data_IF_876136281454
#
_entry.id   IF_876136281454
#
_cell.length_a   1.000
_cell.length_b   1.000
_cell.length_c   1.000
_cell.angle_alpha   90.00
_cell.angle_beta   90.00
_cell.angle_gamma   90.00
#
_symmetry.space_group_name_H-M   'P 1'
#
loop_
_entity.id
_entity.type
_entity.pdbx_description
1 polymer ?
#
# COMPACT_ATOMS: atom_id res chain seq x y z
N UNK A 1 -2.55 39.96 -28.08
CA UNK A 1 -1.16 38.85 -28.40
C UNK A 1 -0.77 38.42 -27.01
N UNK A 2 -0.06 38.59 -25.84
CA UNK A 2 -0.31 37.74 -24.75
C UNK A 2 -1.41 36.50 -24.14
N UNK A 3 -2.72 37.25 -24.54
CA UNK A 3 -3.52 35.93 -23.96
C UNK A 3 -3.54 34.68 -24.85
N UNK A 4 -3.40 34.95 -26.02
CA UNK A 4 -3.14 33.79 -27.29
C UNK A 4 -1.82 32.81 -27.04
N UNK A 5 -0.74 33.25 -26.37
CA UNK A 5 0.08 32.38 -25.75
C UNK A 5 -0.70 31.62 -24.99
N UNK A 6 -1.07 31.95 -23.85
CA UNK A 6 -1.53 31.12 -23.07
C UNK A 6 -2.56 29.91 -23.39
N UNK A 7 -3.03 29.70 -24.21
CA UNK A 7 -3.77 29.02 -24.46
C UNK A 7 -3.08 28.04 -25.97
N UNK A 8 -2.13 28.24 -26.37
CA UNK A 8 -1.32 27.46 -26.71
C UNK A 8 -0.45 26.74 -26.07
N UNK A 9 -0.17 27.09 -24.82
CA UNK A 9 0.80 26.69 -23.57
C UNK A 9 -0.34 25.43 -22.94
N UNK A 10 -1.65 25.70 -23.20
CA UNK A 10 -2.79 24.72 -22.38
C UNK A 10 -2.71 23.24 -23.35
N UNK A 11 -2.80 23.86 -24.53
CA UNK A 11 -2.55 22.93 -25.85
C UNK A 11 -1.90 21.69 -25.82
N UNK A 12 -0.36 22.03 -25.29
CA UNK A 12 0.48 21.60 -25.14
C UNK A 12 0.64 20.29 -24.24
N UNK A 13 -0.33 20.40 -23.15
CA UNK A 13 -0.13 19.56 -21.66
C UNK A 13 -0.75 18.06 -21.94
N UNK A 14 -1.27 17.54 -22.88
CA UNK A 14 -1.88 16.43 -22.79
C UNK A 14 -1.06 15.29 -22.93
N UNK A 15 0.35 14.93 -23.45
CA UNK A 15 0.54 13.84 -23.21
C UNK A 15 1.64 13.21 -22.12
N UNK A 16 0.69 13.07 -21.09
CA UNK A 16 1.41 12.18 -19.51
C UNK A 16 0.57 10.61 -19.91
N UNK A 17 1.57 10.36 -20.72
CA UNK A 17 1.21 8.85 -20.52
C UNK A 17 1.63 8.50 -19.35
N UNK A 18 0.48 7.58 -18.94
CA UNK A 18 0.30 6.97 -17.47
C UNK A 18 0.88 5.57 -17.96
N UNK A 19 1.93 4.43 -17.04
CA UNK A 19 1.87 2.88 -17.61
C UNK A 19 0.26 2.02 -17.47
N UNK A 20 0.77 1.46 -16.28
CA UNK A 20 -0.47 0.21 -16.25
C UNK A 20 -1.88 1.54 -15.02
N UNK A 21 -2.77 1.05 -15.00
CA UNK A 21 -3.78 1.44 -14.04
C UNK A 21 -4.26 0.32 -13.17
N UNK A 22 -4.04 0.18 -12.30
CA UNK A 22 -4.78 -0.93 -10.91
C UNK A 22 -5.86 -0.20 -10.72
N UNK A 23 -7.09 -1.15 -10.56
CA UNK A 23 -8.47 -0.57 -10.10
C UNK A 23 -8.63 -0.64 -8.48
N UNK A 24 -7.35 -0.92 -7.85
CA UNK A 24 -7.37 -0.71 -6.47
C UNK A 24 -5.96 -0.75 -6.07
N UNK A 25 -5.90 -0.41 -4.38
CA UNK A 25 -4.43 0.36 -3.98
C UNK A 25 -4.22 -1.11 -3.08
N UNK A 26 -5.19 -1.75 -3.06
CA UNK A 26 -5.16 -3.24 -2.05
C UNK A 26 -5.58 -4.00 -2.02
N UNK A 27 -5.69 -4.73 -1.93
CA UNK A 27 -7.23 -6.18 -2.43
C UNK A 27 -7.38 -6.72 -0.93
N UNK A 28 -8.75 -6.63 -0.18
CA UNK A 28 -9.19 -7.77 0.58
C UNK A 28 -9.86 -9.20 0.08
N UNK A 29 -9.13 -10.06 0.90
CA UNK A 29 -9.63 -11.84 0.15
C UNK A 29 -10.81 -12.14 1.60
N UNK A 30 -12.08 -12.22 1.51
CA UNK A 30 -12.94 -12.06 2.49
C UNK A 30 -12.20 -14.38 2.26
N UNK A 31 -12.39 -15.18 3.76
CA UNK A 31 -11.93 -16.51 3.29
C UNK A 31 -13.74 -17.26 2.87
N UNK A 32 -14.11 -16.80 3.01
CA UNK A 32 -15.46 -17.51 2.33
C UNK A 32 -15.72 -17.19 0.66
N UNK A 33 -14.75 -16.36 0.04
CA UNK A 33 -14.53 -16.00 -1.07
C UNK A 33 -14.13 -17.19 -1.80
N UNK A 34 -14.10 -17.67 -2.98
CA UNK A 34 -13.46 -18.85 -3.88
C UNK A 34 -12.28 -18.21 -4.17
N UNK A 35 -12.49 -16.88 -5.23
CA UNK A 35 -11.65 -15.71 -5.60
C UNK A 35 -11.90 -13.99 -5.37
N UNK A 36 -10.96 -13.80 -5.33
CA UNK A 36 -11.00 -12.25 -6.14
C UNK A 36 -10.67 -11.96 -6.95
N UNK A 37 -11.06 -10.54 -7.64
CA UNK A 37 -10.20 -10.00 -8.89
C UNK A 37 -9.76 -8.37 -8.26
N UNK A 38 -8.43 -8.20 -9.62
CA UNK A 38 -8.00 -7.49 -9.85
C UNK A 38 -7.95 -6.57 -11.23
N UNK A 39 -8.68 -5.72 -11.51
CA UNK A 39 -8.45 -5.12 -13.26
C UNK A 39 -6.87 -4.51 -12.95
N UNK A 40 -6.78 -4.67 -14.59
CA UNK A 40 -5.37 -3.74 -14.98
C UNK A 40 -5.82 -3.30 -16.02
N UNK A 41 -5.61 -2.43 -16.18
CA UNK A 41 -6.09 -1.51 -17.96
C UNK A 41 -4.47 -0.72 -18.30
N UNK A 42 -4.38 -0.94 -19.51
CA UNK A 42 -3.00 -0.13 -19.80
C UNK A 42 -4.11 1.16 -20.26
N UNK A 43 -2.73 2.26 -19.72
CA UNK A 43 -2.66 3.41 -20.41
C UNK A 43 -1.31 4.09 -21.26
N UNK A 44 -0.71 2.92 -21.70
CA UNK A 44 0.31 3.34 -22.22
C UNK A 44 -0.17 2.75 -23.92
N UNK A 45 0.70 3.55 -24.20
CA UNK A 45 0.58 3.96 -26.65
C UNK A 45 1.15 2.41 -26.62
N UNK A 46 2.27 1.86 -26.04
CA UNK A 46 3.02 0.63 -26.23
C UNK A 46 2.67 -0.49 -25.42
N UNK A 47 2.68 -1.58 -26.08
CA UNK A 47 2.41 -2.62 -25.29
C UNK A 47 2.74 -3.52 -23.79
N UNK A 48 2.68 -3.60 -23.20
CA UNK A 48 3.62 -4.23 -22.07
C UNK A 48 3.72 -5.74 -22.04
N UNK A 49 4.46 -6.22 -21.01
CA UNK A 49 4.81 -7.54 -20.49
C UNK A 49 4.46 -7.26 -19.09
N UNK A 50 3.27 -7.90 -18.54
CA UNK A 50 2.97 -7.78 -16.94
C UNK A 50 3.26 -9.29 -16.69
N UNK A 51 3.83 -9.33 -15.03
CA UNK A 51 4.06 -10.05 -14.94
C UNK A 51 3.44 -10.20 -13.34
N UNK A 52 2.95 -11.14 -12.83
CA UNK A 52 2.12 -10.85 -11.51
C UNK A 52 2.79 -12.11 -10.41
N UNK A 53 2.75 -11.48 -9.15
CA UNK A 53 3.04 -12.91 -7.91
C UNK A 53 2.45 -12.39 -6.84
N UNK A 54 2.20 -13.39 -5.94
CA UNK A 54 2.13 -12.54 -4.37
C UNK A 54 2.80 -13.73 -3.28
N UNK A 55 3.66 -12.65 -2.58
CA UNK A 55 4.78 -12.92 -1.90
C UNK A 55 4.48 -12.80 -0.43
N UNK A 56 4.75 -12.89 0.70
CA UNK A 56 4.63 -13.03 2.07
C UNK A 56 5.85 -11.60 2.22
N UNK A 57 5.70 -11.24 3.48
CA UNK A 57 6.22 -10.38 4.32
C UNK A 57 8.11 -10.05 4.22
N UNK A 58 8.63 -11.54 4.36
CA UNK A 58 9.84 -11.73 3.96
C UNK A 58 10.32 -11.93 2.49
N UNK A 59 9.64 -11.51 1.77
CA UNK A 59 10.10 -11.55 0.07
C UNK A 59 9.72 -13.18 -0.21
N UNK A 60 9.63 -13.99 0.24
CA UNK A 60 9.23 -15.34 0.25
C UNK A 60 8.23 -15.73 -1.11
N UNK A 61 7.85 -16.55 -1.81
CA UNK A 61 6.86 -17.00 -2.94
C UNK A 61 6.70 -18.41 -2.48
N UNK A 62 7.61 -19.25 -2.03
CA UNK A 62 7.59 -20.47 -1.67
C UNK A 62 6.12 -21.19 -0.32
N UNK A 63 5.81 -20.03 0.29
CA UNK A 63 5.07 -20.61 1.88
C UNK A 63 3.68 -19.80 1.73
N UNK A 64 3.69 -19.18 0.23
CA UNK A 64 2.27 -18.34 0.27
C UNK A 64 1.03 -19.03 -0.19
N UNK A 65 -0.05 -19.24 0.32
CA UNK A 65 -1.18 -20.04 0.48
C UNK A 65 -2.27 -19.35 -0.98
N UNK A 66 -2.06 -18.24 -1.70
CA UNK A 66 -2.36 -17.77 -3.17
C UNK A 66 -1.86 -18.08 -4.02
N UNK A 67 -2.67 -18.32 -5.68
CA UNK A 67 -2.26 -18.08 -6.81
C UNK A 67 -2.42 -17.26 -7.46
N UNK A 68 -2.27 -16.56 -8.59
CA UNK A 68 -2.68 -15.11 -9.23
C UNK A 68 -2.73 -15.66 -10.80
N UNK A 69 -3.49 -15.47 -11.25
CA UNK A 69 -4.11 -15.92 -12.83
C UNK A 69 -4.29 -14.95 -13.30
N UNK A 70 -3.78 -14.45 -14.48
CA UNK A 70 -2.83 -15.49 -15.39
C UNK A 70 -1.26 -14.48 -14.39
N UNK A 71 -0.32 -15.54 -14.57
CA UNK A 71 1.17 -14.72 -13.60
C UNK A 71 1.50 -14.18 -14.37
N UNK A 72 1.95 -14.34 -15.90
CA UNK A 72 1.92 -13.39 -16.88
C UNK A 72 1.27 -13.63 -17.87
N UNK A 73 1.73 -12.16 -18.68
CA UNK A 73 0.34 -12.01 -19.99
C UNK A 73 1.01 -10.27 -20.68
N UNK A 74 0.85 -10.57 -21.61
CA UNK A 74 1.03 -8.84 -22.56
C UNK A 74 -0.15 -8.26 -22.30
N UNK A 75 -0.27 -7.04 -22.22
CA UNK A 75 -0.95 -6.28 -22.28
C UNK A 75 -1.07 -5.00 -23.34
N UNK A 76 -1.74 -4.99 -24.01
CA UNK A 76 -2.10 -4.61 -25.60
C UNK A 76 -2.23 -2.70 -25.36
N UNK A 77 -2.08 -1.64 -26.01
CA UNK A 77 -2.72 -0.45 -25.94
C UNK A 77 -4.16 -0.39 -25.66
N UNK A 78 -4.75 0.67 -24.51
CA UNK A 78 -5.87 0.88 -24.30
C UNK A 78 -6.73 -0.91 -24.14
N UNK A 79 -6.34 -2.12 -23.44
CA UNK A 79 -6.77 -2.54 -22.98
C UNK A 79 -6.62 -3.44 -21.36
N UNK A 80 -7.71 -3.95 -20.96
CA UNK A 80 -7.88 -4.63 -19.22
C UNK A 80 -7.59 -6.33 -19.59
N UNK A 81 -6.52 -6.70 -18.76
CA UNK A 81 -6.90 -7.78 -18.12
C UNK A 81 -7.52 -7.84 -16.34
N UNK A 82 -8.11 -9.05 -16.47
CA UNK A 82 -8.67 -8.88 -14.50
C UNK A 82 -7.75 -10.29 -14.34
N UNK A 83 -6.75 -10.03 -13.12
CA UNK A 83 -6.18 -11.07 -12.05
C UNK A 83 -7.18 -11.43 -11.41
N UNK A 84 -6.93 -12.69 -11.32
CA UNK A 84 -7.90 -14.03 -10.60
C UNK A 84 -6.77 -14.46 -9.20
N UNK A 85 -7.47 -14.27 -8.24
CA UNK A 85 -6.24 -14.02 -7.20
C UNK A 85 -7.03 -15.48 -6.61
N UNK A 86 -6.77 -16.64 -5.92
CA UNK A 86 -7.41 -17.67 -5.56
C UNK A 86 -6.39 -18.23 -4.80
N UNK A 87 -6.85 -18.10 -2.72
CA UNK A 87 -6.46 -19.00 -1.61
C UNK A 87 -6.57 -20.51 -2.06
N UNK A 88 -5.33 -21.07 -2.20
CA UNK A 88 -4.99 -22.68 -2.08
C UNK A 88 -5.27 -23.74 -1.21
N UNK A 89 -5.39 -22.51 0.26
CA UNK A 89 -5.41 -23.42 1.57
C UNK A 89 -4.36 -23.47 2.11
N UNK A 90 -3.92 -23.60 2.97
CA UNK A 90 -2.87 -23.26 4.07
C UNK A 90 -3.12 -22.65 5.31
N UNK A 91 -1.62 -23.15 6.24
CA UNK A 91 -1.97 -22.54 7.47
C UNK A 91 -1.70 -21.24 7.60
N UNK A 92 -2.54 -20.08 7.93
CA UNK A 92 -2.83 -19.13 8.42
C UNK A 92 -3.65 -18.98 9.58
N UNK A 93 -3.43 -17.89 10.19
CA UNK A 93 -4.11 -17.70 11.55
C UNK A 93 -5.78 -17.34 10.92
N UNK A 94 -6.76 -18.15 11.67
CA UNK A 94 -8.29 -17.73 11.20
C UNK A 94 -8.52 -16.77 12.80
N UNK A 95 -8.19 -16.66 13.41
CA UNK A 95 -8.37 -15.40 14.63
C UNK A 95 -7.64 -14.10 13.87
N UNK A 96 -7.29 -14.01 13.16
CA UNK A 96 -6.90 -12.21 12.65
C UNK A 96 -6.45 -12.41 11.40
N UNK A 97 -6.63 -10.66 10.54
CA UNK A 97 -6.21 -10.77 9.46
C UNK A 97 -4.57 -11.46 9.02
N UNK A 98 -4.53 -11.78 7.89
CA UNK A 98 -3.03 -12.23 7.57
C UNK A 98 -2.53 -10.71 6.32
N UNK A 99 -1.24 -10.74 6.20
CA UNK A 99 -0.80 -9.46 5.19
C UNK A 99 0.00 -10.31 4.24
N UNK A 100 -0.43 -10.14 2.86
CA UNK A 100 0.84 -10.45 1.82
C UNK A 100 0.95 -9.44 0.98
N UNK A 101 1.53 -9.59 -0.17
CA UNK A 101 1.92 -8.76 -1.26
C UNK A 101 1.65 -9.04 -3.02
N UNK A 102 0.49 -8.27 -2.97
CA UNK A 102 0.11 -8.82 -4.53
C UNK A 102 1.12 -7.82 -4.80
N UNK A 103 2.07 -8.34 -6.53
CA UNK A 103 3.08 -7.50 -6.96
C UNK A 103 2.46 -7.72 -8.48
N UNK A 104 2.74 -6.32 -8.89
CA UNK A 104 2.39 -6.11 -10.56
C UNK A 104 3.68 -5.78 -11.48
N UNK A 105 4.42 -6.25 -11.98
CA UNK A 105 5.82 -5.65 -12.52
C UNK A 105 5.22 -5.17 -13.71
N UNK A 106 5.67 -4.37 -14.45
CA UNK A 106 5.37 -3.76 -16.17
C UNK A 106 6.82 -3.59 -16.61
N UNK A 107 6.96 -4.65 -17.53
CA UNK A 107 8.23 -4.95 -18.84
C UNK A 107 7.87 -3.79 -19.75
N UNK A 108 8.22 -3.01 -20.10
CA UNK A 108 8.33 -2.52 -21.29
C UNK A 108 8.99 -2.97 -22.33
N UNK A 109 8.95 -3.42 -24.15
CA UNK A 109 9.54 -4.05 -24.81
C UNK A 109 10.81 -3.18 -25.18
N UNK A 110 11.71 -4.38 -25.67
CA UNK A 110 12.95 -3.65 -25.93
C UNK A 110 12.82 -2.67 -27.02
N UNK A 111 13.68 -1.60 -26.64
CA UNK A 111 13.73 0.05 -27.98
C UNK A 111 14.30 -0.86 -29.25
N UNK A 112 13.74 -0.38 -30.24
CA UNK A 112 14.46 -0.60 -31.96
C UNK A 112 15.03 0.40 -31.58
N UNK A 113 16.49 -0.01 -31.85
CA UNK A 113 17.57 0.54 -32.24
C UNK A 113 19.28 0.42 -31.36
N UNK A 114 20.14 1.31 -31.68
CA UNK A 114 21.41 1.20 -31.31
C UNK A 114 21.65 2.54 -30.38
N UNK A 115 20.98 3.43 -29.66
CA UNK A 115 21.19 5.07 -29.35
C UNK A 115 20.90 4.00 -27.97
N UNK A 116 21.61 5.03 -26.73
CA UNK A 116 22.05 5.05 -25.83
C UNK A 116 20.40 5.53 -25.46
N UNK A 117 19.90 4.70 -24.44
CA UNK A 117 18.16 4.97 -23.42
C UNK A 117 18.26 3.89 -22.46
N UNK A 118 17.61 4.82 -21.82
CA UNK A 118 17.37 4.44 -20.11
C UNK A 118 16.12 3.82 -20.42
N UNK A 119 16.22 2.62 -19.84
CA UNK A 119 14.71 1.55 -19.54
C UNK A 119 14.00 1.76 -18.39
N UNK A 120 12.88 2.11 -17.85
CA UNK A 120 12.15 2.17 -16.67
C UNK A 120 11.60 0.87 -16.93
N UNK A 121 12.06 -0.03 -15.45
CA UNK A 121 10.78 -0.54 -14.70
C UNK A 121 9.88 -0.58 -13.76
N UNK A 122 8.58 -0.50 -13.56
CA UNK A 122 8.05 -0.47 -12.76
C UNK A 122 6.88 -1.53 -12.16
N UNK A 123 7.43 -1.50 -10.39
CA UNK A 123 6.87 -2.80 -9.96
C UNK A 123 5.79 -2.12 -8.64
N UNK A 124 4.98 -2.18 -8.74
CA UNK A 124 3.44 -2.36 -7.97
C UNK A 124 3.27 -2.83 -7.15
N UNK A 125 3.29 -2.98 -5.50
CA UNK A 125 3.58 -3.79 -4.78
C UNK A 125 2.03 -3.36 -3.43
N UNK A 126 1.08 -3.82 -4.11
CA UNK A 126 -0.04 -4.12 -3.04
C UNK A 126 -0.19 -5.05 -1.79
N UNK A 127 -1.01 -4.14 -0.80
CA UNK A 127 -1.17 -5.14 0.09
C UNK A 127 -2.50 -6.29 -0.10
N UNK A 128 -2.38 -7.57 0.19
CA UNK A 128 -3.43 -8.39 -0.01
C UNK A 128 -3.84 -8.82 1.41
N UNK A 129 -4.90 -8.69 1.72
CA UNK A 129 -5.32 -8.76 3.29
C UNK A 129 -6.76 -10.18 3.25
N UNK A 130 -5.42 -11.42 3.90
CA UNK A 130 -6.62 -12.26 3.87
C UNK A 130 -7.52 -12.19 5.30
N UNK A 131 -9.08 -11.90 5.14
CA UNK A 131 -9.62 -12.14 6.24
C UNK A 131 -10.48 -13.30 6.47
N UNK A 132 -10.62 -13.64 7.68
CA UNK A 132 -11.05 -14.61 8.03
C UNK A 132 -12.50 -14.45 8.21
N UNK A 133 -13.71 -15.34 8.42
CA UNK A 133 -14.95 -14.91 8.72
C UNK A 133 -14.73 -15.20 10.13
N UNK A 134 -16.28 -14.54 10.92
CA UNK A 134 -16.60 -14.10 12.36
C UNK A 134 -15.06 -13.41 13.11
N UNK A 135 -14.16 -12.86 12.55
CA UNK A 135 -13.37 -11.86 13.26
C UNK A 135 -14.60 -10.92 14.14
N UNK A 136 -14.47 -10.69 15.35
CA UNK A 136 -14.92 -9.94 15.97
C UNK A 136 -14.60 -7.74 15.60
N UNK A 137 -15.35 -7.34 15.82
CA UNK A 137 -15.48 -5.93 15.18
C UNK A 137 -15.51 -5.63 14.42
N UNK A 138 -14.47 -4.98 13.27
CA UNK A 138 -14.57 -4.29 11.88
C UNK A 138 -13.26 -3.57 12.22
N UNK A 139 -12.54 -3.26 10.52
CA UNK A 139 -11.03 -2.50 10.42
C UNK A 139 -11.57 -0.93 10.92
N UNK A 140 -12.81 -0.47 10.45
CA UNK A 140 -13.09 0.94 11.17
C UNK A 140 -13.09 0.64 12.38
N UNK A 141 -13.40 0.45 13.57
CA UNK A 141 -13.45 0.10 15.46
C UNK A 141 -11.80 -0.21 15.60
N UNK A 142 -11.37 -1.10 14.39
CA UNK A 142 -9.88 -1.26 14.90
C UNK A 142 -9.21 -0.16 15.43
N UNK A 143 -9.30 0.92 14.29
CA UNK A 143 -8.49 2.40 14.61
C UNK A 143 -8.66 2.76 15.80
N UNK A 144 -9.52 2.90 16.69
CA UNK A 144 -9.71 3.34 17.99
C UNK A 144 -9.35 2.74 18.89
N UNK A 145 -8.91 1.44 18.79
CA UNK A 145 -8.29 0.20 19.92
C UNK A 145 -6.85 0.22 19.54
N UNK A 146 -6.51 1.16 18.63
CA UNK A 146 -4.66 1.17 18.91
C UNK A 146 -4.19 2.16 20.09
N UNK A 147 -3.27 2.00 20.62
CA UNK A 147 -2.57 1.97 21.83
C UNK A 147 -1.11 2.55 21.20
N UNK A 148 -1.13 3.80 21.71
CA UNK A 148 0.56 4.52 21.57
C UNK A 148 1.38 4.60 22.63
N UNK A 149 2.54 4.27 22.89
CA UNK A 149 3.47 4.41 23.66
C UNK A 149 4.45 4.91 22.96
N UNK A 150 5.37 6.10 23.64
CA UNK A 150 7.11 6.56 23.03
C UNK A 150 7.63 5.73 24.04
N UNK A 151 8.55 5.43 23.15
CA UNK A 151 9.85 4.76 23.40
C UNK A 151 11.07 5.13 22.99
N UNK A 152 12.26 5.23 24.03
CA UNK A 152 13.07 5.27 23.47
C UNK A 152 14.15 4.07 23.72
N UNK A 153 15.18 4.44 22.53
CA UNK A 153 16.38 3.62 22.33
C UNK A 153 17.13 4.48 22.16
N UNK A 154 19.01 3.53 22.12
CA UNK A 154 19.66 4.34 21.64
C UNK A 154 20.22 5.33 19.89
N UNK A 155 18.99 4.90 19.44
CA UNK A 155 19.03 5.69 18.04
C UNK A 155 17.53 6.63 17.89
N UNK A 156 16.90 7.10 19.17
CA UNK A 156 16.54 7.99 19.58
C UNK A 156 14.83 7.71 19.93
N UNK A 157 14.29 8.24 19.78
CA UNK A 157 12.50 8.17 20.16
C UNK A 157 11.65 7.43 18.77
N UNK A 158 10.83 6.85 19.55
CA UNK A 158 10.06 5.96 18.59
C UNK A 158 8.72 5.91 18.96
N UNK A 159 7.28 6.15 18.13
CA UNK A 159 6.31 5.92 18.69
C UNK A 159 5.54 4.16 18.41
N UNK A 160 5.42 3.55 19.69
CA UNK A 160 5.05 2.12 19.52
C UNK A 160 4.10 1.84 19.54
N UNK A 161 2.91 1.47 18.30
CA UNK A 161 1.93 0.83 18.15
C UNK A 161 1.39 -0.21 18.67
N UNK A 162 0.51 -0.38 19.55
CA UNK A 162 -0.03 -1.95 19.92
C UNK A 162 -1.53 -1.92 19.56
N UNK A 163 -2.05 -2.78 18.97
CA UNK A 163 -3.10 -3.64 18.17
C UNK A 163 -4.01 -4.06 18.73
N UNK A 164 -4.68 -4.47 20.02
CA UNK A 164 -5.21 -5.63 20.17
C UNK A 164 -6.34 -6.24 19.81
N UNK A 165 -6.93 -5.73 18.38
CA UNK A 165 -8.02 -5.95 17.58
C UNK A 165 -7.41 -7.02 16.48
N UNK A 166 -8.18 -7.81 15.92
CA UNK A 166 -8.17 -8.61 14.84
C UNK A 166 -7.88 -8.58 13.21
N UNK A 167 -7.78 -7.09 13.46
CA UNK A 167 -7.93 -6.41 11.81
C UNK A 167 -6.46 -5.35 11.98
N UNK A 168 -5.48 -5.89 10.72
CA UNK A 168 -4.48 -4.63 10.49
C UNK A 168 -4.64 -3.61 10.19
N UNK A 169 -4.40 -2.42 10.59
CA UNK A 169 -4.00 -0.71 10.40
C UNK A 169 -3.09 -0.46 9.68
N UNK A 170 -3.69 -0.33 8.31
CA UNK A 170 -2.88 0.86 7.58
C UNK A 170 -2.72 2.12 7.50
N UNK A 171 -1.05 2.63 8.10
CA UNK A 171 -1.19 3.51 8.65
C UNK A 171 -0.10 4.25 7.38
N UNK A 172 -0.67 5.58 7.30
CA UNK A 172 0.50 6.49 5.96
C UNK A 172 1.10 7.34 6.45
N UNK A 173 0.92 7.92 7.64
CA UNK A 173 1.30 8.69 8.42
C UNK A 173 1.11 8.61 9.56
N UNK A 174 2.62 8.46 10.47
CA UNK A 174 2.63 8.46 12.08
C UNK A 174 3.82 9.35 12.27
N UNK A 175 3.16 10.52 13.61
CA UNK A 175 4.46 11.18 13.84
C UNK A 175 4.28 12.36 14.64
N UNK A 176 4.48 13.10 15.59
CA UNK A 176 4.07 13.81 16.76
C UNK A 176 3.91 15.67 16.02
N UNK A 177 3.34 15.69 14.58
CA UNK A 177 3.26 16.80 14.12
C UNK A 177 2.39 16.08 13.27
N UNK A 178 0.72 17.48 12.80
CA UNK A 178 -0.29 16.70 11.79
C UNK A 178 0.49 17.26 10.39
N UNK A 179 1.49 18.25 10.17
CA UNK A 179 2.38 18.25 8.46
C UNK A 179 3.46 17.31 8.68
N UNK A 180 3.38 16.88 7.80
CA UNK A 180 4.86 16.00 6.75
C UNK A 180 5.29 17.32 6.05
N UNK A 181 6.52 17.78 6.74
CA UNK A 181 7.25 18.05 5.92
C UNK A 181 7.69 18.22 4.61
N UNK A 182 8.55 17.04 4.96
CA UNK A 182 9.00 16.03 3.59
C UNK A 182 8.66 14.39 3.56
N UNK A 183 8.55 14.04 2.61
CA UNK A 183 8.38 12.28 2.62
C UNK A 183 9.43 12.25 3.28
N UNK A 184 10.66 12.03 3.13
CA UNK A 184 11.45 11.30 4.16
C UNK A 184 11.23 11.59 5.68
N UNK A 185 10.25 12.54 6.23
CA UNK A 185 9.59 12.57 7.45
C UNK A 185 8.32 11.83 7.43
N UNK A 186 8.20 11.00 6.52
CA UNK A 186 6.69 10.13 6.54
C UNK A 186 7.35 8.75 7.37
N UNK A 187 6.84 8.73 8.25
CA UNK A 187 6.71 7.18 9.02
C UNK A 187 5.17 6.91 8.39
N UNK A 188 5.98 5.50 7.37
CA UNK A 188 4.43 5.26 7.13
C UNK A 188 4.74 3.33 7.34
N UNK A 189 3.42 2.73 7.34
CA UNK A 189 3.41 1.19 7.69
C UNK A 189 2.05 0.61 7.78
N UNK A 190 2.21 -0.46 8.84
CA UNK A 190 1.20 -1.35 9.15
C UNK A 190 1.06 -1.04 10.87
N UNK A 191 0.15 -1.43 11.79
CA UNK A 191 -0.09 -1.77 13.83
C UNK A 191 -0.35 -3.23 13.05
N UNK A 192 -0.09 -4.34 13.24
CA UNK A 192 -0.48 -5.91 12.65
C UNK A 192 -1.62 -6.00 13.54
N UNK A 193 -2.39 -7.24 13.20
CA UNK A 193 -3.68 -7.38 14.16
C UNK A 193 -3.06 -8.14 15.01
N UNK A 194 -3.91 -7.97 16.46
CA UNK A 194 -2.83 -8.44 17.67
C UNK A 194 -1.56 -8.35 17.95
N UNK A 195 -1.01 -7.08 17.48
CA UNK A 195 0.68 -7.16 17.19
C UNK A 195 1.13 -5.61 17.60
N UNK A 196 2.46 -5.51 17.08
CA UNK A 196 2.89 -4.16 17.85
C UNK A 196 3.81 -3.77 16.70
N UNK A 197 4.08 -2.25 16.28
CA UNK A 197 5.21 -1.86 15.13
C UNK A 197 5.56 -0.43 15.59
N UNK A 198 6.72 -0.24 15.39
CA UNK A 198 7.68 0.95 16.24
C UNK A 198 7.84 1.60 14.60
N UNK A 199 7.51 3.35 15.01
CA UNK A 199 7.73 4.19 13.74
C UNK A 199 9.31 5.16 14.09
N UNK A 200 9.53 5.02 14.04
CA UNK A 200 11.14 6.54 14.38
C UNK A 200 10.71 7.89 14.20
N UNK A 201 10.31 8.50 15.30
CA UNK A 201 10.10 9.56 15.43
C UNK A 201 11.64 10.63 15.95
N UNK A 202 11.52 12.18 15.15
CA UNK A 202 12.30 13.23 15.84
C UNK A 202 11.55 13.66 17.05
N UNK A 203 11.41 14.11 17.95
CA UNK A 203 10.89 14.68 18.98
C UNK A 203 11.78 16.18 19.24
N UNK A 204 11.24 17.16 19.82
CA UNK A 204 11.41 18.61 20.64
C UNK A 204 11.24 18.37 21.78
N UNK A 205 11.45 18.84 22.86
CA UNK A 205 11.23 18.66 24.46
C UNK A 205 9.86 18.78 24.73
N UNK A 206 9.08 20.01 24.03
CA UNK A 206 7.53 20.63 23.93
C UNK A 206 6.85 19.58 23.31
N UNK A 207 7.04 18.89 22.11
CA UNK A 207 6.68 17.69 21.86
C UNK A 207 6.57 16.43 22.76
N UNK A 208 7.20 16.20 23.19
CA UNK A 208 7.72 14.77 24.58
C UNK A 208 6.98 15.57 25.83
N UNK A 209 6.47 16.64 25.59
CA UNK A 209 5.69 17.12 26.63
C UNK A 209 4.28 17.44 26.64
N UNK A 210 3.81 17.27 25.20
CA UNK A 210 2.68 17.64 25.18
C UNK A 210 1.42 15.97 24.88
N UNK A 211 2.18 14.78 24.77
CA UNK A 211 1.54 13.84 24.67
C UNK A 211 1.01 13.16 23.72
N UNK A 212 1.05 13.76 22.91
CA UNK A 212 -0.11 14.08 21.55
C UNK A 212 0.76 13.31 20.16
N UNK A 213 -0.14 13.04 19.84
CA UNK A 213 0.29 12.67 18.15
C UNK A 213 -0.75 12.50 17.05
N UNK A 214 -0.23 12.74 15.79
CA UNK A 214 -1.29 12.73 15.21
C UNK A 214 -0.76 10.98 13.96
N UNK A 215 -1.85 10.63 13.34
CA UNK A 215 -1.71 9.34 12.51
C UNK A 215 -2.65 9.68 10.83
N UNK A 216 -2.57 9.26 10.01
CA UNK A 216 -3.22 8.53 9.01
C UNK A 216 -3.45 7.47 8.83
N UNK A 217 -5.12 6.65 8.42
CA UNK A 217 -5.12 5.79 8.08
C UNK A 217 -5.62 5.47 6.87
N UNK A 218 -5.10 4.04 6.29
CA UNK A 218 -5.83 3.60 4.97
C UNK A 218 -7.18 2.61 5.40
N UNK A 219 -8.00 2.92 4.77
CA UNK A 219 -8.61 1.98 4.77
C UNK A 219 -8.93 0.97 3.57
N UNK A 220 -10.38 0.03 4.23
CA UNK A 220 -10.20 -1.06 2.54
C UNK A 220 -10.20 -0.49 1.18
N UNK A 221 -10.90 0.64 1.09
CA UNK A 221 -11.17 1.35 0.10
C UNK A 221 -9.85 2.21 -0.70
N UNK A 222 -8.83 2.48 0.27
CA UNK A 222 -8.03 3.28 0.09
C UNK A 222 -8.15 5.30 0.41
N UNK A 223 -9.57 5.35 0.69
CA UNK A 223 -9.35 6.77 1.67
C UNK A 223 -8.68 6.36 3.08
N UNK A 224 -8.19 7.73 2.63
CA UNK A 224 -7.60 8.64 4.08
C UNK A 224 -7.91 9.21 4.88
N UNK A 225 -7.58 8.94 6.34
CA UNK A 225 -8.57 9.55 7.65
C UNK A 225 -7.42 10.01 8.58
N UNK A 226 -7.90 11.27 8.82
CA UNK A 226 -6.36 11.73 10.26
C UNK A 226 -7.45 11.42 11.59
N UNK A 227 -6.15 11.20 12.48
CA UNK A 227 -6.27 10.86 13.86
C UNK A 227 -5.25 11.49 14.26
N UNK A 228 -5.89 11.65 15.60
CA UNK A 228 -5.19 12.64 16.90
C UNK A 228 -5.27 11.48 18.00
N UNK A 229 -4.14 11.51 18.41
CA UNK A 229 -4.29 10.32 19.93
C UNK A 229 -3.17 10.87 20.80
N UNK A 230 -3.30 10.32 21.62
CA UNK A 230 -2.34 10.45 23.01
C UNK A 230 -1.66 9.32 23.44
N UNK A 231 -0.21 9.13 23.43
CA UNK A 231 0.50 8.16 24.53
C UNK A 231 0.75 8.56 25.63
N UNK A 232 1.30 7.44 25.73
CA UNK A 232 1.76 7.20 27.40
C UNK A 232 2.89 6.46 27.02
N UNK A 233 3.84 6.59 28.37
CA UNK A 233 5.37 6.50 28.79
C UNK A 233 5.15 5.27 29.05
#
# INVERSE_FOLDING_TARGET
MKRAWIFLVLLLANYAHAGIQLAATRVIYPAGKREVTLAVTSKDPTPRLIQTWIENDSADTAKVPFIILPPIFRLNPDKGQTLRIIYTGGAVPQDRESVFWLNVLEIPPKPAGKADHIQLTVRSRLKLFYRPEGLAGSPKAAVAQLRWRLVQNNQGYALECENPSAFTVSLNHVGLTDTVKSEDERQSGMCPARGQQRFAVQATPAQLAGGTLFFTTIDDYGGQHHYQATWHR
#
